data_IF_405794531316
#
_entry.id   IF_405794531316
#
_cell.length_a   1.000
_cell.length_b   1.000
_cell.length_c   1.000
_cell.angle_alpha   90.00
_cell.angle_beta   90.00
_cell.angle_gamma   90.00
#
_symmetry.space_group_name_H-M   'P 1'
#
loop_
_entity.id
_entity.type
_entity.pdbx_description
1 polymer ?
#
# COMPACT_ATOMS: atom_id res chain seq x y z
N UNK A 1 -18.54 -11.04 30.91
CA UNK A 1 -17.24 -11.26 30.78
C UNK A 1 -16.56 -12.73 30.34
N UNK A 2 -16.35 -13.21 29.61
CA UNK A 2 -16.46 -14.76 29.48
C UNK A 2 -14.77 -14.85 30.19
N UNK A 3 -14.03 -13.99 30.42
CA UNK A 3 -12.60 -14.16 30.94
C UNK A 3 -12.49 -13.87 32.43
N UNK A 4 -14.04 -14.26 33.18
CA UNK A 4 -13.39 -13.75 34.66
C UNK A 4 -12.93 -15.21 35.14
N UNK A 5 -11.95 -15.16 36.18
CA UNK A 5 -10.95 -16.05 36.88
C UNK A 5 -11.89 -16.92 37.48
N UNK A 6 -12.93 -16.08 38.31
CA UNK A 6 -13.47 -16.63 39.21
C UNK A 6 -15.17 -17.36 38.87
N UNK A 7 -15.11 -17.59 37.39
CA UNK A 7 -16.00 -18.86 36.98
C UNK A 7 -15.49 -19.52 36.70
N UNK A 8 -16.01 -21.06 36.56
CA UNK A 8 -15.85 -22.44 36.86
C UNK A 8 -15.26 -22.78 35.56
N UNK A 9 -13.97 -23.42 35.74
CA UNK A 9 -12.34 -23.43 34.76
C UNK A 9 -13.25 -24.45 33.57
N UNK A 10 -14.12 -25.50 33.54
CA UNK A 10 -14.92 -26.09 32.82
C UNK A 10 -15.32 -25.38 31.64
N UNK A 11 -15.74 -24.02 31.47
CA UNK A 11 -15.87 -23.15 30.44
C UNK A 11 -14.94 -23.52 29.15
N UNK A 12 -13.46 -23.14 29.61
CA UNK A 12 -12.52 -23.16 29.00
C UNK A 12 -11.85 -24.00 28.40
N UNK A 13 -12.68 -25.45 28.73
CA UNK A 13 -12.27 -26.59 27.57
C UNK A 13 -13.26 -26.92 26.24
N UNK A 14 -14.16 -25.40 26.50
CA UNK A 14 -14.94 -25.91 25.17
C UNK A 14 -14.26 -24.96 24.45
N UNK A 15 -14.75 -25.01 22.94
CA UNK A 15 -14.21 -23.77 21.67
C UNK A 15 -15.03 -23.20 21.95
N UNK A 16 -14.58 -21.73 21.97
CA UNK A 16 -15.36 -20.88 21.83
C UNK A 16 -16.04 -20.31 20.54
N UNK A 17 -17.43 -20.04 20.23
CA UNK A 17 -17.95 -20.83 18.84
C UNK A 17 -17.90 -18.95 18.99
N UNK A 18 -18.53 -17.96 19.40
CA UNK A 18 -18.50 -16.68 19.69
C UNK A 18 -18.09 -15.70 20.63
N UNK A 19 -18.33 -14.29 20.83
CA UNK A 19 -17.69 -13.35 21.55
C UNK A 19 -18.64 -12.46 22.12
N UNK A 20 -18.89 -12.05 23.26
CA UNK A 20 -19.58 -11.04 23.73
C UNK A 20 -18.94 -9.79 24.51
N UNK A 21 -19.61 -8.91 24.50
CA UNK A 21 -19.35 -7.91 25.53
C UNK A 21 -20.00 -7.27 26.49
N UNK A 22 -20.15 -6.96 27.17
CA UNK A 22 -20.79 -6.30 27.91
C UNK A 22 -21.00 -4.65 28.20
N UNK A 23 -22.10 -4.12 27.40
CA UNK A 23 -21.95 -2.80 27.35
C UNK A 23 -22.24 -2.08 28.78
N UNK A 24 -22.61 -2.35 29.74
CA UNK A 24 -22.92 -1.80 30.94
C UNK A 24 -22.19 -2.08 32.24
N UNK A 25 -20.73 -2.28 31.51
CA UNK A 25 -19.66 -2.38 32.86
C UNK A 25 -18.84 -0.73 32.55
N UNK A 26 -18.54 -0.17 33.59
CA UNK A 26 -18.38 1.06 33.53
C UNK A 26 -16.31 1.15 33.52
N UNK A 27 -16.44 2.14 32.68
CA UNK A 27 -14.47 2.43 32.47
C UNK A 27 -14.57 3.15 33.97
N UNK A 28 -13.38 3.00 34.38
CA UNK A 28 -12.12 3.44 35.69
C UNK A 28 -13.14 5.43 35.51
N UNK A 29 -13.39 5.83 36.40
CA UNK A 29 -13.01 7.46 36.37
C UNK A 29 -11.82 8.15 37.06
N UNK A 30 -10.49 7.37 35.75
CA UNK A 30 -9.26 7.63 36.13
C UNK A 30 -8.90 9.13 35.15
N UNK A 31 -7.90 10.03 35.08
CA UNK A 31 -7.60 11.06 34.27
C UNK A 31 -7.67 10.44 32.27
N UNK A 32 -6.83 9.20 32.29
CA UNK A 32 -6.24 8.08 31.29
C UNK A 32 -7.49 7.76 30.70
N UNK A 33 -8.21 7.57 30.88
CA UNK A 33 -9.48 7.20 30.20
C UNK A 33 -10.18 8.54 29.47
N UNK A 34 -9.55 9.23 29.20
CA UNK A 34 -9.95 10.75 28.69
C UNK A 34 -11.31 10.79 28.44
N UNK A 35 -11.64 11.16 27.41
CA UNK A 35 -14.03 11.24 27.37
C UNK A 35 -14.69 9.71 27.19
N UNK A 36 -13.50 8.64 27.79
CA UNK A 36 -14.19 7.41 28.41
C UNK A 36 -14.35 7.44 29.75
N UNK A 37 -14.01 8.03 30.30
CA UNK A 37 -13.62 7.98 32.05
C UNK A 37 -15.38 7.64 32.58
N UNK A 38 -15.59 6.92 33.68
CA UNK A 38 -16.72 6.72 34.48
C UNK A 38 -18.02 6.37 33.15
N UNK A 39 -17.65 6.21 31.92
CA UNK A 39 -18.69 6.16 31.03
C UNK A 39 -18.91 4.67 31.39
N UNK A 40 -20.17 3.92 30.54
CA UNK A 40 -20.39 2.50 30.46
C UNK A 40 -19.80 1.97 28.87
N UNK A 41 -19.28 1.58 29.16
CA UNK A 41 -18.64 0.34 27.76
C UNK A 41 -19.57 0.86 26.39
N UNK A 42 -20.75 0.44 26.42
CA UNK A 42 -21.38 0.62 25.41
C UNK A 42 -21.87 2.07 25.25
N UNK A 43 -21.31 2.95 25.80
CA UNK A 43 -21.53 4.72 25.52
C UNK A 43 -20.04 5.12 24.93
N UNK A 44 -19.01 4.71 24.99
CA UNK A 44 -18.00 4.82 24.26
C UNK A 44 -17.48 4.22 23.23
N UNK A 45 -17.76 4.37 21.35
CA UNK A 45 -17.80 3.54 21.21
C UNK A 45 -16.44 3.20 20.71
N UNK A 46 -15.62 4.03 20.00
CA UNK A 46 -14.11 3.53 20.15
C UNK A 46 -13.72 2.56 20.78
N UNK A 47 -13.29 2.74 22.23
CA UNK A 47 -13.20 1.46 23.38
C UNK A 47 -14.12 0.28 23.21
N UNK A 48 -15.29 0.52 23.03
CA UNK A 48 -16.54 -0.48 22.44
C UNK A 48 -15.91 -1.65 21.51
N UNK A 49 -15.92 -0.67 20.45
CA UNK A 49 -15.97 -1.35 19.29
C UNK A 49 -14.45 -2.23 19.60
N UNK A 50 -13.20 -1.33 19.84
CA UNK A 50 -11.80 -2.13 19.88
C UNK A 50 -11.87 -3.74 21.18
N UNK A 51 -12.78 -3.52 21.75
CA UNK A 51 -13.00 -4.22 23.12
C UNK A 51 -13.65 -5.40 22.45
N UNK A 52 -14.98 -5.45 21.23
CA UNK A 52 -15.20 -6.48 20.79
C UNK A 52 -14.25 -7.05 20.03
N UNK A 53 -13.64 -6.57 19.05
CA UNK A 53 -12.66 -7.01 18.44
C UNK A 53 -11.50 -7.69 18.98
N UNK A 54 -11.52 -7.38 20.21
CA UNK A 54 -11.01 -8.14 21.72
C UNK A 54 -11.07 -9.37 21.69
N UNK A 55 -12.38 -9.62 21.95
CA UNK A 55 -13.40 -10.81 22.40
C UNK A 55 -13.52 -11.68 20.90
N UNK A 56 -13.89 -11.20 19.86
CA UNK A 56 -13.43 -12.16 18.82
C UNK A 56 -11.78 -12.58 18.55
N UNK A 57 -11.22 -11.50 18.66
CA UNK A 57 -9.55 -11.96 18.90
C UNK A 57 -9.69 -13.65 19.73
N UNK A 58 -10.41 -13.57 20.96
CA UNK A 58 -10.41 -14.74 21.89
C UNK A 58 -11.17 -16.11 21.26
N UNK A 59 -12.15 -15.38 20.64
CA UNK A 59 -13.12 -16.49 19.66
C UNK A 59 -12.56 -17.18 18.66
N UNK A 60 -10.74 -16.41 18.01
CA UNK A 60 -10.09 -16.87 16.98
C UNK A 60 -9.01 -17.34 17.62
N UNK A 61 -9.26 -18.04 18.87
CA UNK A 61 -8.02 -18.41 19.54
C UNK A 61 -6.66 -17.57 19.79
N UNK A 62 -6.93 -15.99 19.92
CA UNK A 62 -5.87 -15.03 20.36
C UNK A 62 -5.75 -15.09 21.77
N UNK A 63 -4.58 -14.81 22.47
CA UNK A 63 -4.75 -14.79 23.97
C UNK A 63 -4.01 -13.42 24.22
N UNK A 64 -4.37 -12.82 25.41
CA UNK A 64 -3.88 -11.26 26.21
C UNK A 64 -2.49 -11.33 25.96
N UNK A 65 -2.34 -9.77 24.77
CA UNK A 65 -0.42 -9.84 25.24
C UNK A 65 -0.08 -8.92 26.14
N UNK A 66 0.63 -9.54 26.80
CA UNK A 66 0.97 -9.20 28.50
C UNK A 66 2.40 -8.10 27.95
N UNK A 67 2.39 -8.06 26.98
CA UNK A 67 4.08 -7.58 26.75
C UNK A 67 3.84 -5.89 26.23
N UNK A 68 4.15 -4.97 27.12
CA UNK A 68 4.23 -3.64 26.29
C UNK A 68 3.55 -2.97 25.36
N UNK A 69 2.07 -3.87 25.32
CA UNK A 69 1.34 -3.24 23.76
C UNK A 69 0.04 -2.77 24.24
N UNK A 70 -0.25 -2.43 25.60
CA UNK A 70 -1.42 -2.12 26.30
C UNK A 70 -2.34 -1.41 25.53
N UNK A 71 -2.18 -0.77 24.17
CA UNK A 71 -3.05 0.29 22.79
C UNK A 71 -3.43 -0.89 22.03
N UNK A 72 -3.23 -1.96 21.65
CA UNK A 72 -3.51 -3.12 20.56
C UNK A 72 -4.87 -3.42 20.80
N UNK A 73 -5.34 -4.50 19.63
CA UNK A 73 -6.43 -5.01 19.88
C UNK A 73 -6.54 -6.03 21.28
N UNK A 74 -5.67 -7.18 21.36
CA UNK A 74 -5.82 -8.48 22.40
C UNK A 74 -4.84 -7.99 23.78
N UNK A 75 -4.55 -6.71 23.37
CA UNK A 75 -4.23 -5.97 24.95
C UNK A 75 -5.06 -6.38 26.32
N UNK A 76 -5.39 -6.65 27.10
CA UNK A 76 -6.37 -6.41 28.55
C UNK A 76 -7.14 -4.96 28.45
N UNK A 77 -8.44 -4.85 28.02
CA UNK A 77 -8.96 -3.62 28.29
C UNK A 77 -8.93 -2.78 29.04
N UNK A 78 -8.80 -3.22 30.46
CA UNK A 78 -8.50 -2.86 31.59
C UNK A 78 -6.92 -1.61 31.84
N UNK A 79 -6.45 -2.56 30.81
CA UNK A 79 -4.87 -2.04 30.90
C UNK A 79 -4.86 -0.55 29.55
N UNK A 80 -5.78 -0.39 29.13
CA UNK A 80 -5.58 0.43 28.34
C UNK A 80 -5.29 1.97 28.62
N UNK A 81 -5.17 2.20 30.02
CA UNK A 81 -5.05 3.74 30.48
C UNK A 81 -3.55 3.55 31.07
N UNK A 82 -3.10 2.28 31.29
CA UNK A 82 -1.29 2.37 31.45
C UNK A 82 -0.71 3.13 30.32
N UNK A 83 0.28 4.03 30.76
CA UNK A 83 0.78 4.67 29.96
C UNK A 83 2.36 4.15 29.31
N UNK A 84 2.01 4.27 27.84
CA UNK A 84 2.98 3.60 26.87
C UNK A 84 3.62 4.50 26.27
N UNK A 85 5.27 4.25 26.83
CA UNK A 85 6.32 5.12 26.03
C UNK A 85 5.86 5.54 24.69
N UNK A 86 4.91 4.14 23.65
CA UNK A 86 4.82 4.40 22.50
C UNK A 86 3.77 5.99 21.84
N UNK A 87 3.07 6.36 22.98
CA UNK A 87 1.94 7.25 23.03
C UNK A 87 2.62 8.14 24.61
N UNK A 88 3.31 9.08 24.86
CA UNK A 88 3.27 9.82 26.42
C UNK A 88 2.01 10.92 25.83
N UNK A 89 1.62 11.00 26.84
CA UNK A 89 0.29 11.67 27.05
C UNK A 89 -0.59 12.01 26.29
N UNK A 90 -1.00 10.82 25.61
CA UNK A 90 -2.64 10.08 24.78
C UNK A 90 -3.21 9.17 25.76
N UNK A 91 -4.68 9.66 25.98
CA UNK A 91 -5.70 9.19 26.82
C UNK A 91 -6.63 8.51 25.91
N UNK A 92 -7.79 7.40 26.35
CA UNK A 92 -8.58 6.70 25.46
C UNK A 92 -9.22 7.73 25.21
N UNK A 93 -9.87 7.52 23.91
CA UNK A 93 -9.71 6.67 23.12
C UNK A 93 -8.40 6.82 22.28
N UNK A 94 -7.82 8.09 21.80
CA UNK A 94 -6.65 8.01 20.95
C UNK A 94 -5.70 7.64 20.98
N UNK A 95 -5.67 6.58 22.17
CA UNK A 95 -4.48 5.67 22.44
C UNK A 95 -4.81 4.68 21.83
N UNK A 96 -5.93 4.27 21.63
CA UNK A 96 -6.54 3.06 21.10
C UNK A 96 -5.72 2.76 19.73
N UNK A 97 -5.00 1.68 19.48
CA UNK A 97 -4.48 1.37 17.96
C UNK A 97 -5.56 -0.10 17.62
N UNK A 98 -5.92 0.17 16.37
CA UNK A 98 -6.33 -0.45 15.80
C UNK A 98 -5.52 -1.92 14.71
N UNK A 99 -4.55 -2.42 15.59
CA UNK A 99 -4.24 -3.46 15.52
C UNK A 99 -3.49 -4.62 16.26
N UNK A 100 -3.41 -5.66 15.56
CA UNK A 100 -3.16 -6.94 16.06
C UNK A 100 -1.45 -6.95 16.25
N UNK A 101 -1.03 -7.65 17.00
CA UNK A 101 0.19 -7.66 16.67
C UNK A 101 1.25 -8.71 16.24
N UNK A 102 2.46 -8.63 15.29
CA UNK A 102 3.03 -9.33 14.66
C UNK A 102 2.60 -11.04 14.75
N UNK A 103 2.40 -11.45 15.88
CA UNK A 103 2.72 -12.35 16.57
C UNK A 103 1.32 -13.23 16.33
N UNK A 104 0.14 -12.33 16.62
CA UNK A 104 -1.73 -12.37 16.61
C UNK A 104 -1.41 -12.39 14.92
N UNK A 105 -1.15 -11.77 14.33
CA UNK A 105 -1.72 -11.32 12.68
C UNK A 105 -0.95 -12.58 11.94
N UNK A 106 0.13 -12.96 11.85
CA UNK A 106 0.66 -13.94 11.81
C UNK A 106 -0.23 -15.55 12.21
N UNK A 107 -0.64 -15.68 13.38
CA UNK A 107 -1.24 -16.91 13.76
C UNK A 107 -2.95 -16.78 12.93
N UNK A 108 -3.07 -15.89 12.90
CA UNK A 108 -4.82 -15.59 12.27
C UNK A 108 -4.36 -15.84 10.50
N UNK A 109 -3.11 -15.62 10.09
CA UNK A 109 -2.95 -15.82 8.46
C UNK A 109 -2.76 -16.99 8.38
N UNK A 110 -1.96 -18.11 9.12
CA UNK A 110 -1.20 -18.69 9.09
C UNK A 110 -1.37 -20.13 9.75
N UNK A 111 -1.89 -20.33 11.30
CA UNK A 111 -2.72 -21.38 11.72
C UNK A 111 -3.59 -22.00 10.94
N UNK A 112 -3.68 -23.21 10.86
CA UNK A 112 -4.73 -24.22 10.29
C UNK A 112 -6.36 -23.75 10.57
N UNK A 113 -7.12 -24.14 10.27
CA UNK A 113 -8.62 -23.28 10.19
C UNK A 113 -9.38 -23.53 11.70
N UNK A 114 -9.00 -25.32 11.85
CA UNK A 114 -9.56 -25.44 13.21
C UNK A 114 -8.88 -24.76 14.40
N UNK A 115 -7.59 -23.64 14.27
CA UNK A 115 -7.00 -23.58 15.34
C UNK A 115 -7.63 -21.48 15.43
N UNK A 116 -7.92 -21.23 14.21
CA UNK A 116 -8.45 -20.06 14.48
C UNK A 116 -9.55 -19.83 14.14
N UNK A 117 -11.01 -20.60 14.02
CA UNK A 117 -12.02 -20.44 13.36
C UNK A 117 -12.75 -20.37 14.92
N UNK A 118 -14.03 -19.90 15.35
CA UNK A 118 -14.67 -19.99 16.10
C UNK A 118 -15.32 -21.18 16.37
N UNK A 119 -15.28 -21.97 17.55
CA UNK A 119 -15.51 -23.03 17.56
C UNK A 119 -14.85 -24.08 17.21
N UNK A 120 -13.44 -24.22 16.92
CA UNK A 120 -12.95 -24.97 16.67
C UNK A 120 -11.81 -25.88 17.87
N UNK A 121 -10.88 -25.47 18.22
CA UNK A 121 -10.07 -26.04 19.51
C UNK A 121 -10.82 -25.11 20.69
N UNK A 122 -10.62 -26.02 22.02
CA UNK A 122 -10.49 -25.26 22.95
C UNK A 122 -9.36 -24.35 23.13
N UNK A 123 -10.32 -23.55 24.06
CA UNK A 123 -9.24 -21.94 24.32
C UNK A 123 -7.81 -22.16 25.05
N UNK A 124 -7.74 -23.07 26.19
CA UNK A 124 -6.46 -23.10 26.87
C UNK A 124 -5.47 -24.13 25.72
N UNK A 125 -6.26 -24.80 24.49
CA UNK A 125 -5.36 -25.49 23.48
C UNK A 125 -4.99 -24.81 22.85
N UNK A 126 -5.76 -23.75 22.39
CA UNK A 126 -4.86 -22.40 21.46
C UNK A 126 -4.01 -21.60 22.04
N UNK A 127 -3.87 -21.43 23.27
CA UNK A 127 -3.72 -20.37 23.55
C UNK A 127 -2.25 -20.74 24.43
N UNK A 128 -2.16 -22.32 24.99
CA UNK A 128 -0.65 -21.90 25.69
C UNK A 128 -0.43 -23.98 25.80
N UNK A 129 1.22 -24.08 25.20
CA UNK A 129 2.19 -22.55 25.27
C UNK A 129 1.74 -22.87 23.44
N UNK A 130 2.26 -21.60 22.82
CA UNK A 130 2.24 -21.15 21.59
C UNK A 130 2.97 -22.50 20.93
N UNK A 131 2.01 -23.19 20.48
CA UNK A 131 2.71 -24.78 19.80
C UNK A 131 4.39 -24.19 18.58
N UNK A 132 4.84 -24.95 19.12
CA UNK A 132 6.21 -25.42 17.80
C UNK A 132 6.11 -25.92 16.83
N UNK A 133 4.73 -26.41 16.90
CA UNK A 133 4.07 -26.49 15.50
C UNK A 133 4.10 -25.44 14.64
N UNK A 134 3.98 -25.98 13.15
CA UNK A 134 4.79 -25.30 12.03
C UNK A 134 4.04 -24.40 11.34
N UNK A 135 3.80 -22.95 12.07
CA UNK A 135 3.59 -21.74 11.25
C UNK A 135 4.10 -22.18 10.20
N UNK A 136 3.40 -21.63 8.70
CA UNK A 136 4.70 -21.80 7.69
C UNK A 136 5.68 -20.64 7.85
N UNK A 137 6.78 -21.45 7.37
CA UNK A 137 8.00 -20.35 7.62
C UNK A 137 7.89 -19.45 7.54
N UNK A 138 8.32 -18.43 8.27
CA UNK A 138 8.18 -17.04 8.59
C UNK A 138 7.85 -15.94 7.58
N UNK A 139 7.21 -14.65 7.70
CA UNK A 139 7.27 -13.59 6.87
C UNK A 139 8.00 -12.93 6.56
N UNK A 140 9.41 -13.94 7.10
CA UNK A 140 10.97 -12.69 6.66
C UNK A 140 10.96 -13.13 5.08
N UNK A 141 12.02 -12.07 4.95
CA UNK A 141 11.84 -12.23 3.23
C UNK A 141 13.22 -12.69 3.05
N UNK A 142 13.43 -13.80 2.32
CA UNK A 142 14.60 -14.65 1.99
C UNK A 142 15.55 -13.70 0.85
N UNK A 143 16.57 -13.01 0.69
CA UNK A 143 17.41 -12.21 -0.46
C UNK A 143 17.17 -13.71 -1.35
N UNK A 144 16.72 -13.06 -2.44
CA UNK A 144 17.04 -13.84 -4.03
C UNK A 144 18.17 -13.36 -4.36
N UNK A 145 18.99 -14.10 -3.87
CA UNK A 145 20.45 -14.07 -4.19
C UNK A 145 20.81 -14.56 -6.23
N UNK A 146 20.07 -14.70 -6.92
CA UNK A 146 19.52 -14.80 -8.34
C UNK A 146 19.15 -13.48 -9.35
N UNK A 147 18.48 -12.58 -8.50
CA UNK A 147 18.09 -11.26 -8.77
C UNK A 147 18.63 -10.32 -7.89
N UNK A 148 18.66 -8.98 -8.89
CA UNK A 148 19.30 -7.73 -8.65
C UNK A 148 18.22 -6.59 -8.32
N UNK A 149 17.45 -5.83 -8.13
CA UNK A 149 16.56 -4.80 -8.06
C UNK A 149 17.31 -3.52 -8.03
N UNK A 150 17.51 -2.74 -8.84
CA UNK A 150 17.87 -1.75 -9.31
C UNK A 150 16.59 -0.37 -8.93
N UNK A 151 17.03 0.06 -8.62
CA UNK A 151 15.52 1.24 -8.49
C UNK A 151 16.50 2.93 -8.51
N UNK A 152 15.72 3.74 -8.78
CA UNK A 152 16.17 5.53 -9.19
C UNK A 152 14.84 6.19 -9.49
N UNK A 153 14.76 7.40 -9.21
CA UNK A 153 13.37 8.26 -9.35
C UNK A 153 13.68 8.55 -10.60
N UNK A 154 12.83 8.86 -11.49
CA UNK A 154 12.29 9.78 -12.63
C UNK A 154 13.22 11.19 -12.67
N UNK A 155 12.35 12.50 -11.24
CA UNK A 155 12.85 12.90 -11.24
C UNK A 155 14.52 13.08 -9.72
N UNK A 156 15.15 13.26 -9.35
CA UNK A 156 15.93 13.18 -8.61
C UNK A 156 15.50 14.65 -7.66
N UNK A 157 14.85 15.68 -7.90
CA UNK A 157 14.00 16.60 -7.48
C UNK A 157 12.99 17.23 -7.70
N UNK A 158 12.27 16.66 -6.76
CA UNK A 158 10.67 16.87 -7.24
C UNK A 158 9.59 18.14 -6.04
N UNK A 159 9.29 18.47 -6.65
CA UNK A 159 8.78 19.87 -5.64
C UNK A 159 7.36 19.40 -4.42
N UNK A 160 7.44 19.77 -3.43
CA UNK A 160 6.24 19.29 -2.36
C UNK A 160 5.09 19.47 -3.15
N UNK A 161 4.03 18.37 -2.75
CA UNK A 161 2.83 18.18 -3.29
C UNK A 161 2.30 17.78 -4.54
N UNK A 162 4.11 17.35 -5.34
CA UNK A 162 3.44 16.71 -6.51
C UNK A 162 4.27 15.32 -5.84
N UNK A 163 3.52 14.06 -6.53
CA UNK A 163 3.51 13.05 -6.69
C UNK A 163 5.14 12.49 -7.04
N UNK A 164 5.80 11.83 -6.38
CA UNK A 164 7.29 11.09 -6.93
C UNK A 164 6.98 9.82 -7.81
N UNK A 165 7.61 9.73 -8.56
CA UNK A 165 7.80 8.68 -9.86
C UNK A 165 9.16 7.61 -9.57
N UNK A 166 8.61 6.66 -9.16
CA UNK A 166 10.04 5.72 -9.26
C UNK A 166 10.27 4.86 -10.40
N UNK A 167 10.84 4.67 -10.91
CA UNK A 167 11.26 3.52 -11.93
C UNK A 167 12.52 2.21 -11.01
N UNK A 168 12.22 1.17 -11.35
CA UNK A 168 12.94 -0.16 -11.01
C UNK A 168 12.70 -1.29 -12.34
N UNK A 169 13.75 -1.69 -12.13
CA UNK A 169 14.72 -3.16 -12.84
C UNK A 169 14.71 -4.53 -11.81
N UNK A 170 14.08 -5.17 -12.12
CA UNK A 170 14.85 -7.04 -11.37
C UNK A 170 15.07 -7.12 -12.49
N UNK A 171 16.68 -7.42 -12.38
CA UNK A 171 17.47 -8.24 -13.65
C UNK A 171 17.91 -9.87 -13.03
N UNK A 172 18.04 -10.59 -13.43
CA UNK A 172 18.79 -11.36 -13.34
C UNK A 172 19.89 -11.99 -13.67
N UNK A 173 20.76 -12.50 -12.53
CA UNK A 173 22.10 -11.99 -12.50
C UNK A 173 22.56 -13.31 -12.30
N UNK A 174 21.67 -14.26 -12.59
CA UNK A 174 22.13 -15.98 -12.57
C UNK A 174 22.55 -16.26 -13.71
N UNK A 175 22.98 -17.51 -14.18
CA UNK A 175 23.22 -18.45 -15.48
C UNK A 175 21.80 -19.31 -15.37
N UNK A 176 20.85 -19.19 -14.86
CA UNK A 176 19.93 -19.97 -14.74
C UNK A 176 18.62 -19.12 -15.36
N UNK A 177 17.52 -19.94 -15.38
CA UNK A 177 16.04 -18.86 -15.72
C UNK A 177 15.47 -19.17 -14.29
N UNK A 178 15.16 -17.47 -13.93
CA UNK A 178 14.33 -17.92 -12.64
C UNK A 178 13.28 -17.37 -13.03
N UNK A 179 12.25 -17.75 -11.99
CA UNK A 179 10.78 -17.63 -11.76
C UNK A 179 10.34 -16.44 -10.92
N UNK A 180 9.44 -15.76 -11.54
CA UNK A 180 9.42 -13.95 -10.75
C UNK A 180 7.77 -13.98 -11.07
N UNK A 181 6.98 -12.95 -10.27
CA UNK A 181 5.45 -12.10 -10.35
C UNK A 181 5.77 -12.11 -11.67
N UNK A 182 4.68 -11.97 -12.84
CA UNK A 182 4.31 -12.33 -14.05
C UNK A 182 3.66 -10.44 -14.17
N UNK A 183 3.27 -9.86 -13.11
CA UNK A 183 3.37 -8.26 -13.03
C UNK A 183 3.90 -7.62 -11.75
N UNK A 184 4.95 -6.60 -12.00
CA UNK A 184 5.91 -5.88 -11.40
C UNK A 184 5.21 -4.60 -10.64
N UNK A 185 3.68 -4.08 -11.12
CA UNK A 185 3.21 -3.02 -10.75
C UNK A 185 2.75 -3.36 -9.44
N UNK A 186 2.87 -1.91 -8.53
CA UNK A 186 2.42 -1.94 -7.54
C UNK A 186 0.85 -2.49 -6.90
N UNK A 187 -0.16 -2.56 -8.28
CA UNK A 187 -1.45 -3.25 -7.52
C UNK A 187 -1.10 -5.18 -7.97
N UNK A 188 0.02 -5.60 -8.28
CA UNK A 188 -0.06 -7.11 -8.46
C UNK A 188 -0.01 -7.51 -6.72
N UNK A 189 0.37 -6.17 -5.44
CA UNK A 189 0.83 -6.91 -4.57
C UNK A 189 1.94 -7.69 -4.03
N UNK A 190 3.13 -7.93 -5.13
CA UNK A 190 4.21 -8.28 -5.08
C UNK A 190 5.17 -7.18 -4.57
N UNK A 191 4.82 -5.71 -4.78
CA UNK A 191 5.89 -5.03 -4.44
C UNK A 191 4.95 -3.72 -3.75
N UNK A 192 5.91 -3.77 -2.53
CA UNK A 192 6.18 -2.30 -1.28
C UNK A 192 7.14 -1.87 -0.73
N UNK A 193 6.86 -1.07 -0.61
CA UNK A 193 8.10 -0.17 0.34
C UNK A 193 8.01 0.58 1.54
N UNK A 194 9.02 1.75 1.33
CA UNK A 194 9.37 2.34 2.75
C UNK A 194 9.80 3.53 2.12
N UNK A 195 9.34 4.76 2.97
CA UNK A 195 10.30 5.90 2.51
C UNK A 195 10.96 6.95 4.12
N UNK A 196 12.01 6.72 4.18
CA UNK A 196 12.78 7.63 5.21
C UNK A 196 12.68 9.22 5.02
N UNK A 197 11.91 9.99 5.77
CA UNK A 197 12.33 11.49 5.39
C UNK A 197 13.49 12.09 6.18
N UNK A 198 13.33 13.20 6.35
CA UNK A 198 14.53 14.14 7.03
C UNK A 198 14.03 13.77 9.02
N UNK A 199 12.90 13.72 8.59
CA UNK A 199 12.30 13.79 10.16
C UNK A 199 12.49 11.97 10.78
N UNK A 200 13.52 11.00 10.35
CA UNK A 200 13.56 9.84 10.80
C UNK A 200 12.58 8.89 10.74
N UNK A 201 11.35 9.41 10.62
CA UNK A 201 10.11 8.70 10.18
C UNK A 201 10.03 7.61 8.94
N UNK A 202 10.05 6.74 9.33
CA UNK A 202 9.75 5.61 8.43
C UNK A 202 8.29 5.54 8.26
N UNK A 203 7.68 5.37 6.86
CA UNK A 203 6.42 5.77 6.15
C UNK A 203 6.27 4.57 5.20
N UNK A 204 5.38 3.40 5.50
CA UNK A 204 5.04 2.57 4.17
C UNK A 204 4.01 2.74 3.37
N UNK A 205 4.56 2.31 2.16
CA UNK A 205 3.65 2.07 1.09
C UNK A 205 3.35 0.39 0.38
N UNK A 206 2.29 0.29 0.03
CA UNK A 206 1.97 -0.73 -0.59
C UNK A 206 0.66 -1.02 -1.57
N UNK A 207 0.40 -1.88 -2.24
CA UNK A 207 -0.89 -1.64 -3.05
C UNK A 207 -2.03 -1.64 -2.40
N UNK A 208 -3.51 -0.59 -2.86
CA UNK A 208 -4.22 -0.71 -1.87
C UNK A 208 -5.80 -1.78 -2.44
N UNK A 209 -5.20 -2.31 -3.44
CA UNK A 209 -5.60 -3.62 -4.04
C UNK A 209 -5.33 -4.65 -3.37
N UNK A 210 -5.99 -5.73 -2.87
CA UNK A 210 -5.99 -7.12 -2.19
C UNK A 210 -6.42 -8.01 -3.35
N UNK A 211 -5.85 -8.63 -4.12
CA UNK A 211 -5.84 -9.68 -4.87
C UNK A 211 -6.05 -10.62 -3.58
N UNK A 212 -7.83 -11.42 -4.08
CA UNK A 212 -8.12 -12.20 -2.78
C UNK A 212 -7.66 -13.65 -3.62
N UNK A 213 -7.54 -13.58 -4.33
CA UNK A 213 -7.84 -14.86 -5.10
C UNK A 213 -6.04 -15.38 -5.44
N UNK A 214 -5.48 -16.76 -5.15
CA UNK A 214 -4.33 -17.17 -5.10
C UNK A 214 -3.48 -17.22 -6.56
N UNK A 215 -4.58 -17.63 -7.24
CA UNK A 215 -4.56 -18.16 -8.81
C UNK A 215 -4.76 -16.81 -9.96
N UNK A 216 -5.39 -15.65 -9.33
CA UNK A 216 -5.44 -14.29 -10.13
C UNK A 216 -4.71 -13.49 -9.17
N UNK A 217 -3.57 -14.19 -8.18
CA UNK A 217 -2.76 -13.16 -8.10
C UNK A 217 -1.78 -13.01 -9.12
N UNK A 218 -1.05 -12.33 -9.39
CA UNK A 218 -0.05 -12.09 -10.33
C UNK A 218 1.34 -12.88 -9.63
N UNK A 219 1.56 -13.24 -8.91
CA UNK A 219 2.36 -14.55 -8.70
C UNK A 219 2.24 -15.68 -9.27
N UNK A 220 1.18 -15.73 -9.89
CA UNK A 220 1.11 -17.25 -11.41
C UNK A 220 2.59 -17.34 -11.61
N UNK A 221 2.74 -18.38 -11.73
CA UNK A 221 3.80 -18.72 -12.76
C UNK A 221 3.63 -18.89 -14.34
N UNK A 222 4.80 -17.21 -14.51
CA UNK A 222 4.34 -16.66 -15.98
C UNK A 222 5.10 -16.05 -16.53
N UNK A 223 5.89 -14.90 -14.98
CA UNK A 223 7.21 -14.55 -15.04
C UNK A 223 7.71 -15.19 -15.24
N UNK A 224 8.64 -14.85 -16.31
CA UNK A 224 10.37 -15.77 -16.45
C UNK A 224 11.51 -15.10 -16.76
N UNK A 225 12.70 -14.60 -16.22
CA UNK A 225 13.42 -14.34 -16.37
C UNK A 225 14.59 -15.02 -16.92
N UNK A 226 14.77 -15.00 -18.33
CA UNK A 226 16.37 -15.93 -18.92
C UNK A 226 17.41 -15.14 -18.59
N UNK A 227 18.49 -15.87 -18.07
CA UNK A 227 19.57 -15.29 -17.80
C UNK A 227 20.06 -13.98 -18.49
N UNK A 228 20.32 -13.25 -17.32
CA UNK A 228 20.75 -11.54 -17.88
C UNK A 228 20.05 -10.87 -18.26
N UNK A 229 18.71 -11.63 -18.57
CA UNK A 229 17.49 -10.35 -18.90
C UNK A 229 16.95 -9.74 -17.67
N UNK A 230 16.26 -8.74 -17.56
CA UNK A 230 15.51 -7.93 -17.00
C UNK A 230 14.24 -7.59 -17.36
N UNK A 231 13.40 -7.20 -16.32
CA UNK A 231 11.80 -6.79 -16.14
C UNK A 231 12.27 -5.51 -15.89
N UNK A 232 11.43 -4.33 -16.19
CA UNK A 232 11.25 -3.06 -15.84
C UNK A 232 9.72 -2.20 -15.34
N UNK A 233 9.49 -1.88 -14.21
CA UNK A 233 8.32 -1.30 -14.05
C UNK A 233 8.83 0.40 -13.42
N UNK A 234 7.43 1.01 -13.13
CA UNK A 234 7.59 2.18 -12.52
C UNK A 234 6.03 2.36 -11.42
N UNK A 235 6.44 3.11 -10.55
CA UNK A 235 5.18 3.01 -9.99
C UNK A 235 4.95 4.90 -9.61
N UNK A 236 3.79 5.99 -8.99
CA UNK A 236 4.06 6.70 -8.59
C UNK A 236 3.45 7.02 -6.67
N UNK A 237 4.02 7.41 -6.41
CA UNK A 237 3.83 7.87 -4.84
C UNK A 237 3.71 8.81 -4.51
N UNK A 238 2.64 9.21 -3.69
CA UNK A 238 2.03 10.69 -3.05
C UNK A 238 2.01 10.33 -1.12
N UNK A 239 0.86 9.28 -1.26
CA UNK A 239 0.74 8.49 0.02
C UNK A 239 0.47 7.23 0.07
N UNK A 240 1.09 6.92 1.43
CA UNK A 240 0.51 5.17 1.92
C UNK A 240 -0.56 5.57 3.25
N UNK A 241 -0.44 4.28 3.87
CA UNK A 241 -1.56 3.77 5.00
C UNK A 241 -1.33 5.18 6.12
N UNK A 242 0.17 5.54 6.55
CA UNK A 242 0.00 6.83 7.14
C UNK A 242 0.39 8.09 7.00
N UNK A 243 -0.74 8.37 6.00
CA UNK A 243 -0.70 9.76 5.29
C UNK A 243 0.39 10.16 4.13
N UNK A 244 0.77 11.14 3.57
CA UNK A 244 1.54 11.62 3.16
C UNK A 244 2.91 11.06 3.30
N UNK A 245 3.70 10.13 2.20
CA UNK A 245 4.90 9.73 1.99
C UNK A 245 6.39 11.11 2.23
N UNK A 246 5.74 11.95 1.36
CA UNK A 246 6.62 12.67 1.15
C UNK A 246 5.95 14.33 2.30
N UNK A 247 5.69 14.31 3.40
CA UNK A 247 4.83 15.60 4.21
C UNK A 247 5.39 16.77 4.67
N UNK A 248 7.14 16.51 4.18
CA UNK A 248 7.59 18.19 4.03
C UNK A 248 8.80 18.09 3.18
N UNK A 249 9.64 19.29 2.80
CA UNK A 249 10.66 19.62 1.85
C UNK A 249 11.92 18.64 2.66
N UNK A 250 13.41 18.22 2.12
CA UNK A 250 13.94 17.69 2.44
C UNK A 250 14.72 16.40 1.56
N UNK A 251 15.36 15.99 2.02
CA UNK A 251 15.77 14.29 1.25
C UNK A 251 15.19 12.92 2.16
N UNK A 252 15.08 12.17 1.24
CA UNK A 252 14.04 11.02 1.42
C UNK A 252 15.06 9.97 0.88
N UNK A 253 14.77 8.70 1.43
CA UNK A 253 15.23 7.46 1.31
C UNK A 253 13.94 6.54 0.81
N UNK A 254 13.89 5.69 -0.20
CA UNK A 254 13.27 5.43 -0.79
C UNK A 254 13.46 3.70 -0.71
N UNK A 255 13.06 2.78 -0.12
CA UNK A 255 13.59 1.56 -0.22
C UNK A 255 11.93 0.43 -0.79
N UNK A 256 12.40 0.20 -1.73
CA UNK A 256 11.52 -0.66 -2.61
C UNK A 256 11.86 -2.52 -2.50
N UNK A 257 10.86 -2.87 -2.22
CA UNK A 257 10.61 -4.68 -1.91
C UNK A 257 9.98 -5.12 -3.06
N UNK A 258 10.37 -6.12 -3.37
CA UNK A 258 9.87 -7.15 -4.76
C UNK A 258 10.03 -8.33 -4.01
N UNK A 259 8.40 -9.01 -4.03
CA UNK A 259 8.60 -10.22 -2.79
C UNK A 259 7.47 -11.32 -3.93
N UNK A 260 8.11 -12.32 -4.19
CA UNK A 260 7.33 -13.74 -4.19
C UNK A 260 7.13 -14.79 -3.08
N UNK A 261 6.04 -15.98 -3.48
CA UNK A 261 6.58 -17.36 -2.60
C UNK A 261 7.35 -18.13 -4.07
N UNK A 262 7.87 -18.80 -3.53
CA UNK A 262 8.81 -19.66 -4.09
C UNK A 262 8.33 -20.91 -4.23
N UNK A 263 8.30 -21.69 -4.99
CA UNK A 263 8.20 -23.66 -5.60
C UNK A 263 8.01 -24.00 -3.83
N UNK A 264 8.45 -23.39 -2.81
CA UNK A 264 8.35 -24.22 -1.26
C UNK A 264 8.12 -23.53 -0.54
N UNK A 265 6.78 -22.20 -1.20
CA UNK A 265 6.09 -21.61 -0.31
C UNK A 265 6.68 -20.14 0.33
N UNK A 266 8.43 -20.39 0.45
CA UNK A 266 8.87 -19.29 1.20
C UNK A 266 8.86 -18.42 0.49
N UNK A 267 8.42 -17.05 1.75
CA UNK A 267 8.31 -15.33 0.45
C UNK A 267 9.86 -14.82 0.61
N UNK A 268 10.24 -15.26 -0.64
CA UNK A 268 11.82 -14.61 -1.22
C UNK A 268 11.41 -12.99 -1.93
N UNK A 269 12.22 -12.83 -2.32
CA UNK A 269 12.68 -11.22 -2.86
C UNK A 269 14.02 -10.67 -2.81
N UNK A 270 13.91 -9.39 -3.27
CA UNK A 270 15.02 -8.10 -3.09
C UNK A 270 14.21 -6.91 -3.08
N UNK A 271 15.39 -5.97 -1.92
CA UNK A 271 15.47 -5.10 -2.15
C UNK A 271 16.20 -3.95 -2.41
N UNK A 272 16.00 -2.68 -3.06
CA UNK A 272 16.48 -2.02 -4.02
C UNK A 272 16.20 -0.45 -3.22
N UNK A 273 17.63 0.26 -3.25
CA UNK A 273 17.43 1.51 -2.68
C UNK A 273 17.21 2.64 -3.67
N UNK A 274 16.47 3.85 -3.26
CA UNK A 274 17.09 5.00 -4.07
C UNK A 274 16.77 6.01 -3.00
N UNK A 275 17.28 7.49 -3.56
CA UNK A 275 16.58 8.95 -2.90
C UNK A 275 16.10 9.89 -3.65
N UNK A 276 15.55 10.70 -3.22
CA UNK A 276 14.57 11.51 -3.71
C UNK A 276 14.80 12.69 -3.12
N UNK A 277 15.13 13.72 -3.47
CA UNK A 277 14.93 15.51 -2.72
C UNK A 277 13.95 16.21 -3.41
N UNK A 278 12.86 16.51 -2.36
CA UNK A 278 11.36 16.90 -2.11
C UNK A 278 12.16 18.83 -2.13
N UNK A 279 11.66 19.31 -2.88
CA UNK A 279 11.95 21.03 -2.76
C UNK A 279 10.90 21.66 -2.33
N UNK A 280 11.14 22.96 -2.03
CA UNK A 280 9.94 23.74 -0.85
C UNK A 280 9.08 24.51 -2.50
N UNK A 281 7.66 23.75 -2.25
CA UNK A 281 6.92 24.69 -3.45
C UNK A 281 6.64 26.28 -3.36
N UNK A 282 6.14 26.52 -4.47
CA UNK A 282 6.14 27.96 -4.87
C UNK A 282 5.10 28.31 -3.63
N UNK A 283 3.59 27.61 -4.22
CA UNK A 283 2.80 27.66 -3.23
C UNK A 283 2.85 26.60 -2.09
N UNK A 284 3.14 26.88 -1.16
CA UNK A 284 3.48 25.77 0.12
C UNK A 284 2.35 25.17 1.06
N UNK A 285 0.77 26.25 0.71
CA UNK A 285 -0.20 26.03 1.34
C UNK A 285 -1.25 24.70 -0.15
N UNK A 286 -1.20 25.17 -1.03
CA UNK A 286 -1.48 24.39 -2.05
C UNK A 286 -1.12 22.54 -1.88
N UNK A 287 0.12 22.68 -1.92
CA UNK A 287 1.29 21.43 -1.46
C UNK A 287 0.73 20.50 -0.31
N UNK A 288 0.09 21.62 0.77
CA UNK A 288 0.01 20.91 2.33
C UNK A 288 -2.01 20.52 1.83
N UNK A 289 -2.63 21.05 1.37
CA UNK A 289 -3.80 20.52 0.86
C UNK A 289 -3.96 19.20 0.04
N UNK A 290 -2.73 19.07 -0.68
CA UNK A 290 -2.86 17.82 -1.49
C UNK A 290 -2.34 16.65 -0.59
N UNK A 291 -1.27 17.05 0.26
CA UNK A 291 -0.14 15.85 0.84
C UNK A 291 -1.76 15.77 2.40
N UNK A 292 -2.54 16.48 2.56
CA UNK A 292 -3.50 16.46 3.34
C UNK A 292 -4.59 15.41 3.32
N UNK A 293 -5.00 15.93 1.97
CA UNK A 293 -6.46 14.94 1.31
C UNK A 293 -6.18 13.41 0.95
N UNK A 294 -6.88 12.60 2.09
CA UNK A 294 -6.83 11.00 1.25
C UNK A 294 -7.24 10.47 0.23
N UNK A 295 -8.38 11.26 -0.24
CA UNK A 295 -8.40 11.32 -1.54
C UNK A 295 -7.71 11.26 -2.65
N UNK A 296 -6.74 12.16 -2.55
CA UNK A 296 -5.50 12.16 -4.01
C UNK A 296 -4.66 11.29 -3.88
N UNK A 297 -4.80 10.09 -2.55
CA UNK A 297 -4.26 8.46 -3.18
C UNK A 297 -4.84 7.81 -4.07
N UNK A 298 -6.33 7.84 -3.84
CA UNK A 298 -7.20 6.84 -4.70
C UNK A 298 -7.34 7.28 -6.03
N UNK A 299 -7.37 8.66 -6.18
CA UNK A 299 -6.98 9.59 -7.32
C UNK A 299 -5.98 9.50 -8.02
N UNK A 300 -4.97 9.05 -8.02
CA UNK A 300 -3.86 8.26 -8.11
C UNK A 300 -3.64 7.27 -8.64
N UNK A 301 -4.41 6.47 -8.05
CA UNK A 301 -4.55 4.69 -7.68
C UNK A 301 -5.23 4.29 -9.08
N UNK A 302 -6.77 4.93 -8.49
CA UNK A 302 -7.77 4.48 -9.32
C UNK A 302 -8.05 5.21 -10.60
N UNK A 303 -8.11 4.50 -11.50
CA UNK A 303 -8.26 5.40 -13.05
C UNK A 303 -9.63 5.80 -13.31
N UNK A 304 -10.31 6.61 -13.02
CA UNK A 304 -11.82 7.09 -12.81
C UNK A 304 -12.41 8.00 -12.23
N UNK A 305 -13.34 8.67 -12.04
CA UNK A 305 -13.99 10.05 -11.71
C UNK A 305 -14.51 9.88 -10.38
N UNK A 306 -14.17 8.90 -10.29
CA UNK A 306 -14.04 9.14 -8.37
C UNK A 306 -13.02 9.99 -8.02
N UNK A 307 -13.31 10.97 -7.61
CA UNK A 307 -12.29 11.93 -6.23
C UNK A 307 -11.78 12.81 -7.58
N UNK A 308 -12.40 12.70 -8.49
CA UNK A 308 -11.33 13.84 -9.63
C UNK A 308 -11.32 15.01 -9.15
N UNK A 309 -12.05 15.77 -8.35
CA UNK A 309 -11.79 16.75 -7.47
C UNK A 309 -10.77 16.85 -7.09
N UNK A 310 -9.95 15.96 -5.91
CA UNK A 310 -8.88 16.06 -5.16
C UNK A 310 -7.62 16.16 -5.54
N UNK A 311 -7.31 16.36 -7.03
CA UNK A 311 -5.77 16.58 -7.86
C UNK A 311 -6.18 17.86 -8.39
N UNK A 312 -7.46 18.68 -8.46
CA UNK A 312 -7.67 19.96 -9.01
C UNK A 312 -6.24 21.26 -8.54
N UNK A 313 -6.20 20.93 -7.18
CA UNK A 313 -5.07 22.19 -6.85
C UNK A 313 -3.78 21.35 -7.19
N UNK A 314 -3.80 20.73 -8.01
CA UNK A 314 -2.26 20.26 -8.45
C UNK A 314 -2.25 20.83 -10.02
N UNK A 315 -3.14 20.51 -10.90
CA UNK A 315 -3.64 20.91 -11.99
C UNK A 315 -3.97 22.56 -12.13
N UNK A 316 -4.34 23.22 -11.54
CA UNK A 316 -4.44 24.81 -11.09
C UNK A 316 -3.01 25.18 -10.72
N UNK A 317 -2.24 24.60 -10.45
CA UNK A 317 -1.01 25.17 -9.83
C UNK A 317 0.41 24.64 -10.94
N UNK A 318 0.98 25.72 -11.42
CA UNK A 318 1.48 26.07 -12.72
C UNK A 318 3.05 24.88 -12.21
N UNK A 319 3.43 25.02 -10.86
CA UNK A 319 4.60 24.68 -10.54
C UNK A 319 4.16 22.35 -10.31
N UNK A 320 3.42 22.04 -9.56
CA UNK A 320 2.63 20.92 -9.53
C UNK A 320 1.59 20.23 -10.80
N UNK A 321 1.05 21.38 -11.75
CA UNK A 321 0.52 20.86 -12.98
C UNK A 321 1.15 19.95 -13.90
N UNK A 322 2.33 19.77 -14.09
CA UNK A 322 3.57 19.04 -15.13
C UNK A 322 3.19 17.30 -14.30
N UNK A 323 3.16 17.45 -13.14
CA UNK A 323 2.93 15.87 -12.14
C UNK A 323 2.18 15.50 -12.30
N UNK A 324 0.79 16.13 -12.50
CA UNK A 324 -1.11 15.89 -12.12
C UNK A 324 -1.32 15.66 -13.39
N UNK A 325 -1.22 16.35 -14.68
CA UNK A 325 -1.70 16.40 -16.16
C UNK A 325 -1.85 15.06 -16.59
N UNK A 326 -1.00 13.81 -16.18
CA UNK A 326 -1.05 12.75 -16.57
C UNK A 326 -1.97 11.96 -15.86
N UNK A 327 -2.57 12.40 -14.51
CA UNK A 327 -3.44 11.32 -13.69
C UNK A 327 -4.68 11.78 -14.12
N UNK A 328 -4.84 12.91 -14.88
CA UNK A 328 -5.75 13.74 -15.38
C UNK A 328 -6.61 13.10 -16.80
N UNK A 329 -5.07 13.39 -17.53
CA UNK A 329 -5.41 12.54 -19.14
C UNK A 329 -5.45 11.10 -19.23
N UNK A 330 -4.84 10.67 -17.97
CA UNK A 330 -5.21 8.61 -17.97
C UNK A 330 -7.18 8.52 -17.58
N UNK A 331 -7.39 9.63 -16.90
CA UNK A 331 -8.94 9.73 -16.47
C UNK A 331 -9.87 9.73 -17.16
N UNK A 332 -9.50 11.24 -18.38
CA UNK A 332 -9.99 11.02 -19.84
C UNK A 332 -9.87 10.17 -20.36
N UNK A 333 -8.72 9.82 -20.93
CA UNK A 333 -8.66 8.90 -21.56
C UNK A 333 -9.24 7.06 -21.78
N UNK A 334 -9.74 7.18 -20.71
CA UNK A 334 -10.91 6.10 -20.31
C UNK A 334 -12.33 6.44 -20.19
N UNK A 335 -13.01 5.17 -21.05
CA UNK A 335 -14.60 5.36 -20.42
C UNK A 335 -14.87 5.42 -19.26
N UNK A 336 -15.75 5.90 -18.46
CA UNK A 336 -15.91 5.83 -17.20
C UNK A 336 -17.37 5.70 -17.41
N UNK A 337 -18.26 4.38 -16.63
CA UNK A 337 -19.54 4.68 -16.87
C UNK A 337 -20.38 4.64 -18.23
N UNK A 338 -21.07 5.96 -18.13
CA UNK A 338 -21.60 6.50 -19.15
C UNK A 338 -20.77 7.33 -20.05
N UNK A 339 -19.89 8.14 -19.27
CA UNK A 339 -18.96 8.99 -20.03
C UNK A 339 -17.91 8.57 -20.54
N UNK A 340 -18.07 9.22 -22.13
CA UNK A 340 -17.16 8.10 -23.17
C UNK A 340 -15.36 8.74 -22.92
N UNK A 341 -14.93 7.82 -23.56
CA UNK A 341 -13.30 8.33 -23.64
C UNK A 341 -13.26 9.44 -24.21
N UNK A 342 -12.33 10.63 -23.56
CA UNK A 342 -12.06 11.95 -24.09
C UNK A 342 -10.37 11.92 -25.04
N UNK A 343 -10.22 11.14 -25.35
CA UNK A 343 -8.80 11.08 -25.98
C UNK A 343 -7.91 12.18 -26.35
N UNK A 344 -8.65 12.65 -27.87
CA UNK A 344 -8.18 14.22 -27.81
C UNK A 344 -7.91 15.13 -26.57
N UNK A 345 -8.79 15.49 -25.40
CA UNK A 345 -8.89 16.13 -24.36
C UNK A 345 -7.19 15.87 -24.02
N UNK A 346 -7.35 14.31 -23.22
CA UNK A 346 -6.72 13.51 -22.80
C UNK A 346 -5.16 13.98 -23.34
N UNK A 347 -4.91 14.15 -24.70
CA UNK A 347 -3.72 14.51 -25.04
C UNK A 347 -3.11 15.63 -25.15
N UNK A 348 -4.41 16.68 -25.16
CA UNK A 348 -3.97 17.83 -25.01
C UNK A 348 -3.49 18.36 -23.79
N UNK A 349 -3.99 17.99 -22.95
CA UNK A 349 -3.59 17.83 -21.43
C UNK A 349 -1.97 17.34 -21.71
N UNK A 350 -1.34 16.64 -22.30
CA UNK A 350 -0.65 16.25 -22.47
C UNK A 350 0.64 17.17 -23.03
N UNK A 351 0.30 17.54 -23.80
CA UNK A 351 1.22 18.38 -24.55
C UNK A 351 1.80 19.70 -24.58
N UNK A 352 1.45 20.13 -23.04
CA UNK A 352 1.68 20.93 -21.88
C UNK A 352 3.09 20.04 -21.42
N UNK A 353 4.10 20.43 -20.70
CA UNK A 353 5.01 19.80 -19.86
C UNK A 353 4.66 18.48 -19.41
N UNK A 354 4.71 17.39 -19.41
CA UNK A 354 4.03 16.88 -18.64
C UNK A 354 5.40 15.38 -18.31
N UNK A 355 5.26 15.41 -16.84
CA UNK A 355 6.22 14.28 -15.93
C UNK A 355 5.49 12.55 -16.57
N UNK A 356 6.49 12.32 -16.98
CA UNK A 356 5.88 11.04 -17.44
C UNK A 356 7.58 10.04 -17.47
N UNK A 357 6.89 8.63 -16.99
CA UNK A 357 7.98 7.13 -17.10
C UNK A 357 7.76 6.72 -18.22
N UNK A 358 8.79 5.85 -18.57
CA UNK A 358 8.73 5.19 -19.59
C UNK A 358 7.35 4.06 -19.69
N UNK A 359 6.99 3.52 -18.48
CA UNK A 359 5.44 2.98 -18.38
C UNK A 359 4.10 3.59 -18.76
N UNK A 360 4.72 5.07 -18.65
CA UNK A 360 3.60 5.84 -18.49
C UNK A 360 3.29 6.44 -20.33
N UNK A 361 3.78 6.49 -20.90
CA UNK A 361 4.77 6.50 -22.08
C UNK A 361 3.91 5.62 -22.67
N UNK A 362 4.53 3.91 -22.31
CA UNK A 362 3.97 2.86 -22.66
C UNK A 362 2.50 2.82 -22.81
N UNK A 363 2.29 3.30 -21.81
CA UNK A 363 0.03 3.04 -21.56
C UNK A 363 -0.55 3.91 -22.23
N UNK A 364 0.70 5.30 -22.95
CA UNK A 364 -0.33 6.06 -23.53
C UNK A 364 -0.27 5.79 -24.72
N UNK A 365 0.82 5.13 -25.15
CA UNK A 365 0.84 4.78 -26.42
C UNK A 365 -0.34 3.74 -26.86
N UNK A 366 -0.29 2.65 -25.77
CA UNK A 366 -1.43 1.23 -26.02
C UNK A 366 -2.92 2.27 -26.02
N UNK A 367 -3.26 3.21 -24.96
CA UNK A 367 -4.12 3.88 -24.91
C UNK A 367 -4.54 4.72 -26.84
N UNK A 368 -3.47 4.99 -27.49
CA UNK A 368 -3.42 5.64 -28.66
C UNK A 368 -3.81 4.34 -29.51
N UNK A 369 -3.28 3.60 -29.49
CA UNK A 369 -2.95 2.10 -30.41
C UNK A 369 -4.61 1.51 -30.34
N UNK A 370 -5.06 1.79 -29.22
CA UNK A 370 -6.36 0.73 -28.77
C UNK A 370 -7.61 2.01 -29.65
N UNK A 371 -7.65 3.03 -29.78
CA UNK A 371 -8.24 4.45 -30.02
C UNK A 371 -8.71 3.92 -31.92
N UNK A 372 -9.57 4.17 -32.20
CA UNK A 372 -10.31 4.09 -33.23
C UNK A 372 -9.84 5.30 -34.65
N UNK A 373 -9.70 5.06 -35.62
CA UNK A 373 -9.04 5.59 -36.54
C UNK A 373 -9.25 6.76 -37.09
N UNK A 374 -10.27 7.52 -36.73
CA UNK A 374 -10.64 8.85 -36.83
C UNK A 374 -9.60 10.15 -35.64
N UNK A 375 -9.49 9.35 -34.15
CA UNK A 375 -8.89 9.56 -33.30
C UNK A 375 -7.23 9.44 -33.50
N UNK A 376 -6.71 8.40 -34.35
CA UNK A 376 -5.40 8.70 -34.89
C UNK A 376 -4.85 8.94 -35.71
N UNK A 377 -6.14 9.59 -36.68
CA UNK A 377 -5.69 10.87 -37.35
C UNK A 377 -6.03 12.33 -37.18
N UNK A 378 -6.97 12.59 -35.83
CA UNK A 378 -6.45 13.78 -35.12
C UNK A 378 -4.71 14.29 -34.42
N UNK A 379 -5.20 15.83 -35.30
CA UNK A 379 -3.72 16.62 -35.10
C UNK A 379 -3.18 16.44 -34.13
N UNK A 380 -4.00 17.04 -32.87
CA UNK A 380 -2.98 16.48 -31.75
C UNK A 380 -2.83 15.76 -30.98
N UNK A 381 -3.60 14.46 -31.56
CA UNK A 381 -2.83 13.16 -31.11
C UNK A 381 -1.67 12.71 -31.75
N UNK A 382 -1.22 13.21 -33.13
CA UNK A 382 -0.37 13.27 -33.89
C UNK A 382 0.92 13.94 -33.76
N UNK A 383 0.44 14.93 -32.74
CA UNK A 383 1.35 15.85 -32.60
C UNK A 383 2.12 15.78 -31.17
N UNK A 384 1.03 14.92 -30.11
CA UNK A 384 1.72 14.27 -28.91
C UNK A 384 2.41 13.01 -29.38
N UNK A 385 1.76 11.96 -30.28
CA UNK A 385 2.52 11.06 -30.77
C UNK A 385 4.55 11.09 -30.82
N UNK A 386 4.43 12.52 -31.34
CA UNK A 386 5.96 13.19 -32.05
C UNK A 386 6.35 13.53 -30.53
N UNK A 387 5.69 14.11 -29.97
CA UNK A 387 6.57 14.75 -28.17
C UNK A 387 6.41 13.27 -27.70
N UNK A 388 5.81 12.80 -27.49
CA UNK A 388 6.21 10.86 -26.79
C UNK A 388 7.05 10.08 -27.02
N UNK A 389 7.35 10.07 -28.33
CA UNK A 389 8.71 9.87 -29.16
C UNK A 389 10.04 10.71 -28.54
N UNK A 390 10.14 11.87 -28.78
CA UNK A 390 10.93 12.33 -27.85
C UNK A 390 11.37 12.63 -26.80
N UNK A 391 10.30 12.71 -25.83
CA UNK A 391 10.10 12.24 -24.66
C UNK A 391 10.66 10.88 -24.08
N UNK A 392 10.65 10.11 -25.14
CA UNK A 392 11.03 8.46 -24.48
C UNK A 392 12.30 8.17 -24.91
N UNK A 393 12.65 8.84 -26.41
CA UNK A 393 14.55 9.02 -26.63
C UNK A 393 14.93 9.43 -25.08
N UNK A 394 14.46 10.47 -24.36
CA UNK A 394 15.43 11.28 -23.25
C UNK A 394 15.03 10.02 -21.81
N UNK A 395 14.06 9.31 -21.91
CA UNK A 395 14.02 8.61 -20.50
C UNK A 395 14.52 6.65 -20.70
N UNK A 396 15.04 7.02 -22.45
CA UNK A 396 15.07 5.19 -22.88
C UNK A 396 16.12 4.64 -21.81
N UNK A 397 16.83 4.93 -21.37
CA UNK A 397 18.33 3.93 -21.25
C UNK A 397 18.38 2.46 -20.93
N UNK A 398 16.65 2.33 -20.14
CA UNK A 398 16.69 1.09 -19.89
C UNK A 398 15.41 0.94 -19.99
N UNK A 399 15.05 0.49 -20.71
CA UNK A 399 13.26 0.11 -21.56
C UNK A 399 13.22 -1.41 -22.14
N UNK A 400 12.17 -2.15 -22.06
CA UNK A 400 11.65 -3.12 -22.88
C UNK A 400 11.68 -3.33 -24.59
N UNK A 401 12.26 -3.86 -24.67
CA UNK A 401 12.26 -3.38 -26.46
C UNK A 401 10.69 -3.36 -27.13
N UNK A 402 10.13 -4.29 -26.69
CA UNK A 402 8.54 -4.32 -26.56
C UNK A 402 7.66 -2.75 -26.76
N UNK A 403 8.17 -2.27 -25.66
CA UNK A 403 8.05 -0.93 -25.29
C UNK A 403 8.15 0.29 -26.68
N UNK A 404 9.68 -0.10 -26.90
CA UNK A 404 10.56 0.87 -27.62
C UNK A 404 10.03 0.81 -28.85
N UNK A 405 9.37 -0.40 -29.85
CA UNK A 405 8.49 -0.88 -30.66
C UNK A 405 7.60 0.11 -30.99
N UNK A 406 6.47 0.00 -29.68
CA UNK A 406 5.10 -0.11 -29.60
C UNK A 406 5.43 2.20 -29.92
N UNK A 407 6.23 2.55 -29.02
CA UNK A 407 6.31 3.78 -29.20
C UNK A 407 6.98 4.28 -30.23
N UNK A 408 7.77 3.81 -30.77
CA UNK A 408 8.35 4.35 -32.16
C UNK A 408 7.73 4.17 -33.24
N UNK A 409 6.74 2.97 -33.16
CA UNK A 409 5.42 2.97 -34.30
C UNK A 409 4.58 3.59 -34.18
N UNK A 410 4.34 4.48 -33.37
CA UNK A 410 3.29 5.46 -33.08
C UNK A 410 3.00 6.10 -34.14
N UNK A 411 2.12 7.19 -34.98
CA UNK A 411 1.30 7.90 -35.90
C UNK A 411 2.33 9.10 -35.85
N UNK A 412 2.92 9.49 -36.75
CA UNK A 412 3.90 11.08 -37.04
C UNK A 412 4.68 10.44 -36.90
#
# INVERSE_FOLDING_TARGET
>A
MFDDVNTDFRFNELPREGAAVSSHIEYPNTPNWGTARGKRCGEALIPYFRTALHEIGHAMGLFHDHQNNARRIMAQTMVLDEDSAAAPGKTVPERILFSFTDADAKRLRHMPDIWVRPGGIPFGEASFPYSEEPISAGDELVEADAVRLEVWPLLKEVPFGAPVRINYKLANTSRNKVNLPGDLSLKSGCVRGKVTGPDQVERGFRSIFKCMDPSDSHCAPGGCLAPGKSALDSMTLLRGRAGALFPSPGDYAVALEVSWRDRRGKRTGCVGKTSVKITPAARRDTARKLCADPRTLIALAIRGDHFKDSIKLGLDDPELRPHYVLTEAKRLARRFFGRPAELERACELLLDNSVMSSAEIDWMAKAIEESDAKAKQNPIVLKLCRQLKEKFRSVSDDVDDAVRERVLKLPG
#
